data_IF_828609521438
#
_entry.id   IF_828609521438
#
_cell.length_a   1.000
_cell.length_b   1.000
_cell.length_c   1.000
_cell.angle_alpha   90.00
_cell.angle_beta   90.00
_cell.angle_gamma   90.00
#
_symmetry.space_group_name_H-M   'P 1'
#
loop_
_entity.id
_entity.type
_entity.pdbx_description
1 polymer ?
#
# COMPACT_ATOMS: atom_id res chain seq x y z
N UNK A 1 13.97 11.09 -17.26
CA UNK A 1 12.90 11.19 -17.03
C UNK A 1 12.91 10.45 -15.89
N UNK A 2 12.31 11.84 -14.49
CA UNK A 2 12.23 11.44 -13.35
C UNK A 2 10.76 10.78 -13.23
N UNK A 3 11.33 9.43 -12.76
CA UNK A 3 10.54 8.41 -12.26
C UNK A 3 9.86 8.64 -10.48
N UNK A 4 8.59 9.18 -10.98
CA UNK A 4 7.76 9.29 -9.41
C UNK A 4 7.17 8.11 -8.87
N UNK A 5 7.57 7.83 -7.34
CA UNK A 5 6.58 6.77 -7.03
C UNK A 5 6.60 6.81 -5.49
N UNK A 6 5.53 6.24 -5.16
CA UNK A 6 5.20 6.31 -3.51
C UNK A 6 5.26 5.11 -2.95
N UNK A 7 6.33 5.32 -1.84
CA UNK A 7 6.42 4.21 -0.60
C UNK A 7 4.84 4.79 0.24
N UNK A 8 3.96 3.62 -0.14
CA UNK A 8 2.98 3.49 0.61
C UNK A 8 2.63 2.02 1.46
N UNK A 9 2.92 1.97 2.09
CA UNK A 9 2.59 0.53 2.75
C UNK A 9 1.53 -0.19 2.74
N UNK A 10 0.30 0.02 1.87
CA UNK A 10 -1.03 -0.16 1.36
C UNK A 10 -1.82 0.86 0.66
N UNK A 11 -2.61 -0.03 -0.43
CA UNK A 11 -3.74 0.62 -0.58
C UNK A 11 -4.93 0.67 0.08
N UNK A 12 -6.79 1.50 -0.23
CA UNK A 12 -7.79 1.49 0.79
C UNK A 12 -8.56 1.65 -0.18
N UNK A 13 -10.33 1.06 0.08
CA UNK A 13 -11.19 1.69 -0.76
C UNK A 13 -10.97 2.95 -0.54
N UNK A 14 -11.00 3.65 0.49
CA UNK A 14 -11.73 4.65 1.30
C UNK A 14 -10.38 5.91 0.89
N UNK A 15 -9.50 4.99 0.28
CA UNK A 15 -8.61 6.57 -0.50
C UNK A 15 -8.54 7.36 -1.64
N UNK A 16 -8.97 8.33 -1.59
CA UNK A 16 -10.08 9.22 -2.96
C UNK A 16 -8.67 10.11 -3.28
N UNK A 17 -7.95 10.67 -2.26
CA UNK A 17 -7.07 12.10 -2.67
C UNK A 17 -6.02 11.83 -1.74
N UNK A 18 -4.35 11.99 -2.13
CA UNK A 18 -3.07 11.98 -1.39
C UNK A 18 -3.55 12.79 -0.25
N UNK A 19 -3.91 13.62 -0.44
CA UNK A 19 -4.37 14.52 0.84
C UNK A 19 -4.92 14.13 2.23
N UNK A 20 -5.68 13.19 2.00
CA UNK A 20 -6.25 12.53 2.93
C UNK A 20 -5.23 11.96 3.84
N UNK A 21 -4.35 11.21 3.26
CA UNK A 21 -2.91 10.69 3.92
C UNK A 21 -2.23 11.97 4.57
N UNK A 22 -1.59 12.82 3.78
CA UNK A 22 -1.00 13.98 4.29
C UNK A 22 -1.69 14.34 5.29
N UNK A 23 -2.93 14.67 5.95
CA UNK A 23 -3.51 15.24 6.42
C UNK A 23 -3.40 14.29 8.09
N UNK A 24 -3.69 13.01 8.10
CA UNK A 24 -3.30 12.19 8.97
C UNK A 24 -2.43 12.64 9.98
N UNK A 25 -3.44 12.72 11.18
CA UNK A 25 -2.73 13.40 12.41
C UNK A 25 -1.50 12.49 13.24
N UNK A 26 -0.55 12.97 12.94
CA UNK A 26 0.55 11.95 13.95
C UNK A 26 1.20 12.55 15.22
N UNK A 27 1.35 11.52 16.27
CA UNK A 27 1.28 10.52 16.46
C UNK A 27 -0.13 10.11 16.92
N UNK A 28 -0.84 9.06 16.40
CA UNK A 28 -2.00 8.52 16.54
C UNK A 28 -1.75 7.27 16.61
N UNK A 29 -3.04 6.54 17.12
CA UNK A 29 -3.10 4.86 17.41
C UNK A 29 -3.88 4.75 16.06
N UNK A 30 -3.47 2.99 16.02
CA UNK A 30 -4.23 2.55 14.60
C UNK A 30 -5.47 2.38 15.09
N UNK A 31 -6.75 2.87 14.08
CA UNK A 31 -7.92 2.04 14.77
C UNK A 31 -8.10 0.61 13.85
N UNK A 32 -9.09 -0.11 14.26
CA UNK A 32 -9.28 -1.58 14.29
C UNK A 32 -9.82 -1.23 13.03
N UNK A 33 -10.64 0.10 11.87
CA UNK A 33 -11.29 0.02 10.66
C UNK A 33 -10.92 1.34 10.03
N UNK A 34 -11.17 1.53 8.99
CA UNK A 34 -10.88 3.03 7.92
C UNK A 34 -9.54 3.21 7.35
N UNK A 35 -9.55 4.50 7.07
CA UNK A 35 -7.93 4.17 5.79
C UNK A 35 -7.05 4.28 6.63
N UNK A 36 -6.60 5.03 8.24
CA UNK A 36 -5.27 4.40 8.41
C UNK A 36 -5.01 2.95 9.20
N UNK A 37 -5.86 2.08 9.31
CA UNK A 37 -6.23 0.94 9.23
C UNK A 37 -5.44 -0.05 7.94
N UNK A 38 -6.49 0.37 6.60
CA UNK A 38 -6.40 -0.23 5.86
C UNK A 38 -4.82 -0.17 5.25
N UNK A 39 -4.69 1.56 4.81
CA UNK A 39 -3.23 1.79 4.51
C UNK A 39 -2.03 1.30 5.16
N UNK A 40 -2.36 0.64 6.53
CA UNK A 40 -1.41 -0.44 7.39
C UNK A 40 -1.48 -2.25 7.26
N UNK A 41 -3.03 -2.36 7.14
CA UNK A 41 -3.04 -3.68 7.09
C UNK A 41 -3.54 -4.35 6.04
N UNK A 42 -3.77 -3.77 4.71
CA UNK A 42 -4.42 -4.32 3.68
C UNK A 42 -2.74 -5.51 3.07
N UNK A 43 -3.54 -6.29 1.77
CA UNK A 43 -2.80 -6.90 1.61
C UNK A 43 -2.82 -7.49 -0.48
N UNK A 44 -1.64 -7.80 -1.12
CA UNK A 44 -2.17 -8.08 -2.75
C UNK A 44 -2.61 -9.43 -2.29
N UNK A 45 -3.58 -10.05 -3.32
CA UNK A 45 -4.41 -10.97 -3.59
C UNK A 45 -3.97 -11.26 -4.92
N UNK A 46 -3.44 -12.48 -5.67
CA UNK A 46 -2.89 -13.24 -6.62
C UNK A 46 -4.23 -13.27 -7.52
N UNK A 47 -5.26 -13.77 -6.86
CA UNK A 47 -6.62 -14.50 -7.18
C UNK A 47 -7.82 -13.72 -6.89
N UNK A 48 -7.13 -12.27 -6.63
CA UNK A 48 -7.89 -11.47 -6.33
C UNK A 48 -8.63 -10.77 -7.82
N UNK A 49 -9.68 -10.40 -8.09
CA UNK A 49 -9.93 -9.12 -8.75
C UNK A 49 -10.84 -7.72 -8.26
N UNK A 50 -9.76 -6.90 -8.17
CA UNK A 50 -10.59 -5.59 -7.11
C UNK A 50 -10.63 -5.43 -5.89
N UNK A 51 -11.84 -5.47 -5.38
CA UNK A 51 -11.29 -5.88 -3.27
C UNK A 51 -11.90 -6.88 -3.03
N UNK A 52 -11.11 -7.78 -1.99
CA UNK A 52 -11.43 -8.99 -1.46
C UNK A 52 -11.20 -8.81 -0.02
N UNK A 53 -11.66 -9.69 0.97
CA UNK A 53 -11.56 -10.05 2.33
C UNK A 53 -10.43 -10.30 2.32
N UNK A 54 -9.86 -9.53 3.61
CA UNK A 54 -8.57 -10.05 3.97
C UNK A 54 -8.61 -11.22 4.82
N UNK A 55 -7.73 -12.68 4.97
CA UNK A 55 -7.57 -13.75 5.50
C UNK A 55 -7.25 -13.47 6.98
N UNK A 56 -6.40 -12.53 7.16
CA UNK A 56 -5.76 -11.80 8.45
C UNK A 56 -7.21 -10.99 9.20
N UNK A 57 -8.80 -11.49 8.99
CA UNK A 57 -9.44 -10.51 9.41
C UNK A 57 -9.67 -9.43 9.63
N UNK A 58 -8.51 -8.47 9.00
CA UNK A 58 -8.73 -6.98 9.01
C UNK A 58 -8.35 -6.37 7.64
N UNK A 59 -8.90 -5.20 7.52
CA UNK A 59 -8.39 -4.83 6.06
C UNK A 59 -9.10 -5.90 5.39
N UNK A 60 -8.52 -5.45 3.71
CA UNK A 60 -8.80 -5.88 2.29
C UNK A 60 -7.73 -6.15 2.02
N UNK A 61 -8.27 -7.63 0.89
CA UNK A 61 -6.68 -7.69 -0.11
C UNK A 61 -7.33 -6.69 -1.43
N UNK A 62 -6.27 -6.94 -2.47
CA UNK A 62 -6.50 -5.93 -3.70
C UNK A 62 -5.92 -6.50 -4.60
N UNK A 63 -5.96 -6.45 -6.12
CA UNK A 63 -5.97 -7.09 -7.16
C UNK A 63 -4.90 -6.56 -7.71
N UNK A 64 -4.21 -6.81 -8.96
CA UNK A 64 -3.34 -5.99 -9.27
C UNK A 64 -4.32 -4.85 -10.07
N UNK A 65 -5.59 -4.92 -10.63
CA UNK A 65 -6.19 -4.12 -11.16
C UNK A 65 -6.52 -2.57 -10.77
N UNK A 66 -6.42 -2.72 -9.29
CA UNK A 66 -6.42 -1.78 -8.18
C UNK A 66 -5.49 -0.99 -8.03
N UNK A 67 -3.97 -1.95 -8.18
CA UNK A 67 -2.63 -1.24 -8.21
C UNK A 67 -2.85 -0.16 -9.37
N UNK A 68 -2.63 -0.88 -10.85
CA UNK A 68 -2.97 -0.09 -12.05
C UNK A 68 -3.63 1.23 -11.99
N UNK A 69 -4.78 1.12 -11.54
CA UNK A 69 -5.96 2.28 -10.96
C UNK A 69 -5.27 3.57 -10.13
N UNK A 70 -5.15 2.83 -9.24
CA UNK A 70 -4.31 3.92 -8.07
C UNK A 70 -2.74 4.82 -8.81
N UNK A 71 -2.18 3.94 -9.06
CA UNK A 71 -0.65 4.78 -10.34
C UNK A 71 -1.27 5.61 -11.72
N UNK A 72 -1.98 4.99 -12.12
CA UNK A 72 -2.69 5.84 -13.32
C UNK A 72 -3.28 7.07 -12.75
N UNK A 73 -4.08 7.26 -11.41
CA UNK A 73 -4.66 8.42 -10.91
C UNK A 73 -4.48 8.80 -10.30
N UNK A 74 -2.71 8.60 -9.80
CA UNK A 74 -2.23 9.34 -9.25
C UNK A 74 -0.98 10.02 -9.56
N UNK A 75 -0.78 9.58 -10.98
CA UNK A 75 0.71 9.84 -11.75
C UNK A 75 1.74 9.45 -11.25
N UNK A 76 1.48 8.20 -11.01
CA UNK A 76 2.72 7.16 -9.92
C UNK A 76 3.31 6.09 -11.30
N UNK A 77 4.36 5.87 -11.16
CA UNK A 77 5.16 4.60 -11.78
C UNK A 77 5.15 3.68 -10.72
N UNK A 78 4.95 3.23 -9.43
CA UNK A 78 5.02 2.48 -8.74
C UNK A 78 5.39 2.36 -7.48
N UNK A 79 4.35 1.52 -6.95
CA UNK A 79 3.68 1.31 -5.17
C UNK A 79 5.05 0.05 -4.87
N UNK A 80 5.87 1.15 -3.47
CA UNK A 80 6.55 0.13 -2.75
C UNK A 80 6.20 0.10 -1.53
N UNK A 81 5.99 -1.38 -0.89
CA UNK A 81 5.02 -1.65 0.40
C UNK A 81 5.89 -2.63 1.04
N UNK A 82 5.83 -2.82 2.24
CA UNK A 82 6.41 -3.69 3.10
C UNK A 82 5.24 -4.73 3.58
N UNK A 83 5.95 -4.98 4.80
CA UNK A 83 4.43 -5.86 5.86
C UNK A 83 4.40 -7.87 5.62
N UNK A 84 4.96 -7.92 4.14
CA UNK A 84 4.90 -9.99 4.44
C UNK A 84 6.45 -9.94 3.90
N UNK A 85 6.75 -11.03 4.39
CA UNK A 85 7.92 -11.45 4.66
C UNK A 85 8.41 -11.98 3.19
N UNK A 86 9.37 -11.80 2.13
CA UNK A 86 9.91 -12.02 0.77
C UNK A 86 11.29 -13.01 0.89
N UNK A 87 11.55 -14.02 0.40
CA UNK A 87 12.80 -14.96 0.09
C UNK A 87 13.96 -14.08 -0.17
N UNK A 88 14.14 -13.06 -1.19
CA UNK A 88 15.38 -12.63 -1.77
C UNK A 88 15.32 -11.30 -0.92
N UNK A 89 14.18 -10.55 0.22
CA UNK A 89 14.05 -9.48 0.42
C UNK A 89 13.56 -8.24 -0.30
N UNK A 90 12.96 -8.57 -1.50
CA UNK A 90 12.14 -7.80 -2.38
C UNK A 90 11.59 -8.62 -2.81
N UNK A 91 10.46 -8.30 -3.52
CA UNK A 91 9.59 -9.05 -4.73
C UNK A 91 8.84 -8.33 -5.57
N UNK A 92 8.64 -8.65 -7.05
CA UNK A 92 7.55 -7.82 -8.07
C UNK A 92 6.22 -8.68 -7.48
N UNK A 93 5.24 -7.92 -7.09
CA UNK A 93 3.93 -8.80 -6.65
C UNK A 93 3.13 -8.46 -7.74
N UNK A 94 2.10 -9.50 -8.61
CA UNK A 94 1.06 -9.18 -9.12
C UNK A 94 1.72 -8.38 -10.40
N UNK A 95 2.34 -7.17 -10.67
CA UNK A 95 2.46 -6.51 -11.55
C UNK A 95 3.98 -5.82 -11.45
N UNK A 96 4.99 -5.67 -12.49
CA UNK A 96 5.79 -4.84 -12.55
C UNK A 96 5.83 -3.66 -11.79
N UNK A 97 4.84 -2.83 -11.81
CA UNK A 97 4.60 -1.88 -10.95
C UNK A 97 4.10 -1.89 -9.14
N UNK A 98 4.17 -3.05 -8.58
CA UNK A 98 4.38 -3.37 -7.21
C UNK A 98 5.21 -3.81 -6.72
N UNK A 99 6.40 -3.61 -6.31
CA UNK A 99 7.39 -3.81 -5.09
C UNK A 99 7.11 -3.88 -3.51
N UNK A 100 7.63 -5.18 -3.44
CA UNK A 100 7.56 -5.54 -1.75
C UNK A 100 9.02 -5.74 -1.22
N UNK A 101 9.20 -5.02 0.23
CA UNK A 101 10.82 -5.96 -0.01
C UNK A 101 9.99 -5.96 1.81
N UNK A 102 11.25 -6.57 2.43
CA UNK A 102 11.13 -7.56 3.59
C UNK A 102 11.81 -6.71 4.81
N UNK A 103 11.37 -5.90 5.43
CA UNK A 103 11.49 -4.98 6.56
C UNK A 103 11.25 -5.11 7.67
N UNK A 104 11.36 -5.00 8.64
CA UNK A 104 11.34 -5.55 10.47
C UNK A 104 9.94 -4.20 10.39
N UNK A 105 8.93 -4.15 11.08
CA UNK A 105 7.57 -3.65 11.55
C UNK A 105 7.94 -2.39 12.03
N UNK A 106 9.32 -2.06 12.44
CA UNK A 106 9.68 -0.96 13.85
C UNK A 106 9.58 0.35 12.90
N UNK A 107 9.93 0.51 11.40
CA UNK A 107 9.81 1.73 11.06
C UNK A 107 7.88 2.14 10.40
N UNK A 108 6.84 1.50 11.19
CA UNK A 108 5.84 2.18 10.91
C UNK A 108 5.41 3.78 10.37
N UNK A 109 6.08 4.53 11.01
CA UNK A 109 6.06 5.96 11.17
C UNK A 109 5.95 7.28 10.02
N UNK A 110 6.80 6.56 9.28
CA UNK A 110 7.01 7.90 8.35
C UNK A 110 7.22 6.73 6.78
N UNK A 111 6.20 5.90 6.33
CA UNK A 111 6.27 5.09 5.47
C UNK A 111 5.12 5.74 4.20
N UNK A 112 5.39 6.84 3.88
CA UNK A 112 4.18 7.22 3.07
C UNK A 112 5.40 8.65 2.17
N UNK A 113 6.27 7.72 1.68
CA UNK A 113 7.50 9.30 0.74
C UNK A 113 6.71 9.07 -0.78
N UNK A 114 6.36 10.14 -0.69
CA UNK A 114 6.01 10.68 -2.37
C UNK A 114 7.31 11.24 -2.97
N UNK A 115 8.29 10.18 -3.86
CA UNK A 115 9.34 10.96 -4.26
C UNK A 115 9.18 11.43 -5.73
N UNK A 116 9.18 12.28 -6.67
CA UNK A 116 9.41 12.48 -7.97
C UNK A 116 11.00 12.42 -8.42
#
# INVERSE_FOLDING_TARGET
>A
MTKSYACMVVLSPDLTNMDQVRNLTRPTDVPDTGLLCDLLLSDPGRDVKGWGMNDRGISYTFGADKVSEFLLKHDLDLVCRAHQVVEDGYDFLLTDNLLQYSQPPTTVGNLIMLGR
#
